data_IF_223337875023
#
_entry.id   IF_223337875023
#
_cell.length_a   1.000
_cell.length_b   1.000
_cell.length_c   1.000
_cell.angle_alpha   90.00
_cell.angle_beta   90.00
_cell.angle_gamma   90.00
#
_symmetry.space_group_name_H-M   'P 1'
#
loop_
_entity.id
_entity.type
_entity.pdbx_description
1 polymer ?
#
# COMPACT_ATOMS: atom_id res chain seq x y z
N UNK A 1 9.69 -12.98 -4.58
CA UNK A 1 8.48 -12.02 -4.47
C UNK A 1 7.32 -13.32 -4.91
N UNK A 2 7.80 -13.97 -5.90
CA UNK A 2 6.44 -14.47 -6.51
C UNK A 2 6.29 -15.57 -6.24
N UNK A 3 6.97 -16.38 -4.68
CA UNK A 3 6.53 -17.83 -4.86
C UNK A 3 5.46 -18.10 -3.51
N UNK A 4 4.39 -17.52 -3.63
CA UNK A 4 3.41 -17.44 -2.91
C UNK A 4 2.73 -18.86 -3.14
N UNK A 5 2.93 -19.70 -2.39
CA UNK A 5 1.48 -20.84 -2.93
C UNK A 5 1.22 -21.10 -1.41
N UNK A 6 -0.07 -22.27 -1.36
CA UNK A 6 -0.51 -22.70 0.23
C UNK A 6 -1.67 -21.87 0.43
N UNK A 7 -2.12 -21.59 -0.26
CA UNK A 7 -3.18 -20.09 -0.28
C UNK A 7 -4.48 -20.79 0.39
N UNK A 8 -4.63 -20.27 1.57
CA UNK A 8 -5.85 -20.26 2.13
C UNK A 8 -6.77 -19.00 2.13
N UNK A 9 -7.97 -19.12 2.36
CA UNK A 9 -9.07 -17.72 2.32
C UNK A 9 -10.13 -18.74 3.22
N UNK A 10 -10.37 -17.96 4.35
CA UNK A 10 -11.48 -18.00 5.28
C UNK A 10 -11.71 -16.85 6.07
N UNK A 11 -13.21 -16.81 6.43
CA UNK A 11 -13.74 -15.86 7.58
C UNK A 11 -12.32 -15.01 8.37
N UNK A 12 -12.41 -13.50 8.53
CA UNK A 12 -11.86 -13.38 9.75
C UNK A 12 -12.08 -13.40 10.69
N UNK A 13 -11.57 -14.03 11.39
CA UNK A 13 -11.85 -14.32 13.29
C UNK A 13 -11.65 -12.78 13.78
N UNK A 14 -10.92 -12.97 15.37
CA UNK A 14 -10.55 -11.41 15.63
C UNK A 14 -9.09 -11.60 15.26
N UNK A 15 -9.17 -9.89 14.80
CA UNK A 15 -7.61 -9.46 14.14
C UNK A 15 -7.57 -8.29 15.07
N UNK A 16 -6.23 -8.28 15.27
CA UNK A 16 -5.75 -7.08 16.08
C UNK A 16 -5.32 -5.95 14.87
N UNK A 17 -5.25 -5.75 13.61
CA UNK A 17 -5.08 -4.90 12.64
C UNK A 17 -6.63 -4.60 12.12
N UNK A 18 -7.32 -5.28 12.28
CA UNK A 18 -8.71 -5.24 10.90
C UNK A 18 -9.51 -5.47 12.32
N UNK A 19 -10.76 -3.95 12.34
CA UNK A 19 -11.54 -4.20 13.51
C UNK A 19 -12.76 -3.53 13.08
N UNK A 20 -13.70 -4.25 12.42
CA UNK A 20 -14.75 -4.09 11.50
C UNK A 20 -15.98 -3.76 13.03
N UNK A 21 -16.94 -3.04 12.20
CA UNK A 21 -17.97 -2.54 13.58
C UNK A 21 -19.16 -1.92 12.40
N UNK A 22 -20.53 -2.10 13.46
CA UNK A 22 -21.63 -1.69 12.72
C UNK A 22 -21.89 -0.76 13.35
N UNK A 23 -22.37 0.14 12.55
CA UNK A 23 -23.02 1.87 12.82
C UNK A 23 -24.62 1.54 12.69
N UNK A 24 -25.21 1.96 13.58
CA UNK A 24 -26.60 2.56 13.10
C UNK A 24 -26.79 3.45 13.60
N UNK A 25 -27.59 4.47 12.96
CA UNK A 25 -27.62 6.23 12.92
C UNK A 25 -29.33 6.39 12.26
N UNK A 26 -29.57 7.47 12.38
CA UNK A 26 -31.18 8.17 12.29
C UNK A 26 -30.76 9.05 11.75
N UNK A 27 -30.88 9.62 9.94
CA UNK A 27 -30.25 10.35 9.54
C UNK A 27 -32.03 11.31 8.84
N UNK A 28 -32.24 12.60 9.21
CA UNK A 28 -33.45 12.87 8.53
C UNK A 28 -34.97 12.27 8.71
N UNK A 29 -34.70 11.29 10.30
CA UNK A 29 -35.91 10.46 10.52
C UNK A 29 -36.02 9.49 10.16
N UNK A 30 -34.77 9.28 9.65
CA UNK A 30 -34.78 7.62 8.44
C UNK A 30 -33.53 6.65 9.16
N UNK A 31 -34.26 5.52 9.52
CA UNK A 31 -32.62 4.50 10.34
C UNK A 31 -31.91 4.15 9.21
N UNK A 32 -30.81 4.60 9.48
CA UNK A 32 -29.97 3.79 8.40
C UNK A 32 -28.66 2.60 9.12
N UNK A 33 -27.97 2.30 7.92
CA UNK A 33 -26.77 1.37 9.15
C UNK A 33 -25.61 1.57 8.24
N UNK A 34 -24.36 1.25 8.81
CA UNK A 34 -23.26 0.92 7.69
C UNK A 34 -21.91 0.52 8.57
N UNK A 35 -21.66 -0.25 7.63
CA UNK A 35 -20.10 -1.32 8.04
C UNK A 35 -19.16 -0.79 7.40
N UNK A 36 -17.90 -0.68 8.41
CA UNK A 36 -16.38 -0.07 8.22
C UNK A 36 -15.63 -0.69 8.94
N UNK A 37 -14.34 -0.80 8.62
CA UNK A 37 -13.00 -0.93 9.27
C UNK A 37 -13.01 0.02 10.30
N UNK A 38 -11.60 -0.35 11.24
CA UNK A 38 -11.31 1.14 12.10
C UNK A 38 -10.05 0.31 11.86
N UNK A 39 -8.85 1.57 10.86
CA UNK A 39 -7.63 1.08 10.81
C UNK A 39 -6.83 2.40 10.95
N UNK A 40 -5.49 2.08 10.79
CA UNK A 40 -4.27 3.06 11.35
C UNK A 40 -4.37 4.11 10.47
N UNK A 41 -4.32 5.47 11.02
CA UNK A 41 -4.00 6.78 9.98
C UNK A 41 -2.37 6.29 9.01
N UNK A 42 -1.42 6.49 7.83
CA UNK A 42 -0.44 6.22 6.81
C UNK A 42 0.16 7.36 6.44
N UNK A 43 1.40 6.79 6.01
CA UNK A 43 2.31 7.88 5.10
C UNK A 43 2.89 6.92 4.24
N UNK A 44 3.06 7.98 3.39
CA UNK A 44 3.78 7.50 2.01
C UNK A 44 4.74 8.49 1.15
N UNK A 45 5.96 8.40 0.52
CA UNK A 45 6.94 8.69 0.36
C UNK A 45 7.35 8.79 -1.33
N UNK A 46 6.82 9.75 -2.08
CA UNK A 46 7.52 9.93 -3.56
C UNK A 46 8.83 10.38 -3.17
N UNK A 47 9.74 9.06 -3.83
CA UNK A 47 11.25 9.40 -3.96
C UNK A 47 11.57 9.81 -5.05
N UNK A 48 12.41 10.65 -5.29
CA UNK A 48 13.16 11.27 -6.57
C UNK A 48 14.54 11.21 -6.36
N UNK A 49 15.58 10.37 -6.74
CA UNK A 49 16.93 10.00 -6.72
C UNK A 49 17.60 11.03 -8.12
N UNK A 50 18.01 11.82 -7.57
CA UNK A 50 18.14 13.37 -8.29
C UNK A 50 19.64 12.78 -8.80
N UNK A 51 20.78 11.85 -8.49
CA UNK A 51 22.18 11.63 -8.99
C UNK A 51 21.89 10.82 -9.72
N UNK A 52 20.60 9.72 -9.94
CA UNK A 52 20.05 8.92 -11.36
C UNK A 52 18.78 9.01 -12.36
N UNK A 53 18.82 10.39 -11.71
CA UNK A 53 17.02 10.65 -12.17
C UNK A 53 16.28 9.74 -12.40
N UNK A 54 16.14 8.82 -11.52
CA UNK A 54 14.97 7.60 -11.57
C UNK A 54 14.18 8.13 -10.04
N UNK A 55 12.20 8.15 -10.40
CA UNK A 55 11.63 7.52 -8.98
C UNK A 55 12.54 6.13 -8.47
N UNK A 56 11.92 6.12 -7.15
CA UNK A 56 12.35 4.54 -6.73
C UNK A 56 10.16 4.97 -5.66
N UNK A 57 10.53 3.56 -6.26
CA UNK A 57 8.99 2.61 -5.62
C UNK A 57 9.41 1.31 -5.28
N UNK A 58 8.23 0.83 -4.59
CA UNK A 58 8.53 -0.41 -3.94
C UNK A 58 7.15 -1.31 -5.08
N UNK A 59 7.28 -2.83 -4.95
CA UNK A 59 6.86 -4.21 -5.31
C UNK A 59 6.48 -4.87 -3.87
N UNK A 60 5.39 -5.28 -3.85
CA UNK A 60 4.77 -6.38 -2.57
C UNK A 60 3.87 -6.89 -3.31
N UNK A 61 3.57 -8.21 -2.38
CA UNK A 61 1.90 -8.83 -2.62
C UNK A 61 1.38 -8.32 -1.72
N UNK A 62 0.09 -7.74 -2.22
CA UNK A 62 -0.62 -7.78 -1.56
C UNK A 62 -2.04 -8.64 -1.93
N UNK A 63 -2.49 -9.31 -0.53
CA UNK A 63 -3.60 -10.06 -0.63
C UNK A 63 -5.12 -10.00 -0.93
N UNK A 64 -5.38 -8.47 -1.03
CA UNK A 64 -6.65 -8.21 -1.18
C UNK A 64 -6.74 -7.75 -2.33
N UNK A 65 -5.77 -7.30 -3.12
CA UNK A 65 -5.92 -6.90 -4.79
C UNK A 65 -5.84 -8.37 -5.48
N UNK A 66 -5.18 -9.62 -4.90
CA UNK A 66 -4.99 -10.93 -5.45
C UNK A 66 -6.25 -11.23 -5.42
N UNK A 67 -7.01 -11.17 -4.10
CA UNK A 67 -8.41 -11.84 -3.98
C UNK A 67 -9.13 -10.91 -4.90
N UNK A 68 -8.98 -10.29 -4.89
CA UNK A 68 -10.06 -8.73 -5.63
C UNK A 68 -9.78 -8.98 -7.82
N UNK A 69 -8.60 -9.90 -7.71
CA UNK A 69 -8.52 -10.18 -9.04
C UNK A 69 -9.03 -11.10 -9.89
N UNK A 70 -9.66 -12.29 -8.85
CA UNK A 70 -10.66 -13.43 -8.72
C UNK A 70 -11.55 -12.85 -9.51
N UNK A 71 -12.47 -13.43 -10.30
CA UNK A 71 -13.36 -13.22 -11.28
C UNK A 71 -14.86 -13.31 -10.13
N UNK A 72 -15.70 -12.58 -10.28
CA UNK A 72 -16.77 -12.42 -9.72
C UNK A 72 -17.61 -13.24 -9.46
N UNK A 73 -18.15 -14.39 -10.44
CA UNK A 73 -18.32 -15.95 -11.00
C UNK A 73 -17.59 -16.88 -10.33
N UNK A 74 -16.63 -16.67 -9.88
CA UNK A 74 -15.25 -17.47 -9.28
C UNK A 74 -15.29 -17.14 -7.35
N UNK A 75 -15.32 -16.27 -7.19
CA UNK A 75 -15.91 -15.67 -5.80
C UNK A 75 -16.90 -16.57 -4.92
N UNK A 76 -17.77 -16.72 -5.29
CA UNK A 76 -18.74 -17.50 -4.38
C UNK A 76 -17.96 -19.17 -4.30
N UNK A 77 -17.27 -19.52 -4.66
CA UNK A 77 -16.57 -20.54 -4.26
C UNK A 77 -15.48 -20.55 -3.21
N UNK A 78 -14.95 -19.42 -2.72
CA UNK A 78 -13.91 -18.97 -1.50
C UNK A 78 -15.13 -19.00 -0.40
N UNK A 79 -16.69 -18.18 -0.66
CA UNK A 79 -17.47 -18.39 0.40
C UNK A 79 -17.96 -19.75 0.80
N UNK A 80 -17.95 -20.84 -0.01
CA UNK A 80 -18.14 -22.07 -0.05
C UNK A 80 -17.62 -22.79 0.81
N UNK A 81 -16.12 -22.26 1.07
CA UNK A 81 -14.88 -23.06 1.72
C UNK A 81 -14.01 -23.96 0.94
N UNK A 82 -14.47 -23.97 -0.47
CA UNK A 82 -13.81 -25.10 -1.12
C UNK A 82 -12.36 -24.76 -1.33
N UNK A 83 -11.89 -25.95 -1.44
CA UNK A 83 -10.22 -26.05 -1.74
C UNK A 83 -9.31 -26.33 -3.22
N UNK A 84 -10.67 -25.71 -3.96
CA UNK A 84 -10.31 -26.23 -5.34
C UNK A 84 -10.30 -24.35 -6.05
N UNK A 85 -10.21 -23.24 -5.41
CA UNK A 85 -10.94 -22.43 -6.52
C UNK A 85 -9.56 -22.11 -7.56
N UNK A 86 -10.19 -21.85 -8.60
CA UNK A 86 -9.43 -21.46 -9.76
C UNK A 86 -8.34 -20.44 -9.40
N UNK A 87 -7.12 -19.79 -8.85
CA UNK A 87 -6.85 -18.91 -8.40
C UNK A 87 -5.44 -18.62 -9.42
N UNK A 88 -6.01 -17.13 -9.78
CA UNK A 88 -5.31 -16.40 -10.40
C UNK A 88 -3.72 -16.15 -10.76
N UNK A 89 -2.43 -15.82 -11.59
CA UNK A 89 -1.32 -16.21 -11.20
C UNK A 89 -1.06 -14.62 -10.46
N UNK A 90 -0.06 -15.35 -9.43
CA UNK A 90 0.38 -14.45 -8.30
C UNK A 90 0.87 -13.08 -8.87
N UNK A 91 1.30 -12.95 -10.14
CA UNK A 91 1.36 -11.59 -10.48
C UNK A 91 0.55 -10.67 -10.22
N UNK A 92 -1.28 -11.37 -10.21
CA UNK A 92 -1.98 -10.33 -10.02
C UNK A 92 -2.33 -9.39 -9.01
N UNK A 93 -1.71 -10.30 -7.37
CA UNK A 93 -1.29 -9.81 -7.04
C UNK A 93 -0.32 -8.45 -6.21
N UNK A 94 0.95 -8.54 -7.40
CA UNK A 94 2.08 -7.92 -6.77
C UNK A 94 1.22 -6.42 -7.57
N UNK A 95 1.62 -5.72 -6.29
CA UNK A 95 1.39 -4.06 -6.98
C UNK A 95 2.92 -3.52 -6.94
N UNK A 96 2.96 -2.33 -7.92
CA UNK A 96 3.71 -0.93 -7.67
C UNK A 96 3.43 0.05 -7.22
N UNK A 97 4.21 0.36 -5.82
CA UNK A 97 3.39 1.48 -4.44
C UNK A 97 4.91 2.25 -4.38
N UNK A 98 4.22 3.88 -3.98
CA UNK A 98 4.88 4.18 -3.30
C UNK A 98 5.60 3.92 -1.47
N UNK A 99 6.67 4.18 -1.49
CA UNK A 99 7.02 3.55 0.10
C UNK A 99 6.02 4.18 0.90
N UNK A 100 5.74 3.19 2.00
CA UNK A 100 4.55 3.66 2.78
C UNK A 100 4.92 2.84 4.36
N UNK A 101 3.64 3.21 4.94
CA UNK A 101 4.31 2.61 6.54
C UNK A 101 2.95 3.30 7.17
N UNK A 102 2.54 2.55 8.52
CA UNK A 102 0.95 3.10 9.24
C UNK A 102 2.10 3.53 10.48
N UNK A 103 0.87 4.64 10.38
CA UNK A 103 0.91 5.33 12.09
C UNK A 103 0.79 4.87 13.30
N UNK A 104 1.50 4.30 13.96
CA UNK A 104 1.69 3.07 15.04
C UNK A 104 2.34 3.18 16.06
N UNK A 105 3.07 4.04 15.83
CA UNK A 105 4.00 4.82 17.02
C UNK A 105 3.66 6.31 16.88
N UNK A 106 4.23 6.79 18.13
CA UNK A 106 4.58 8.27 19.32
C UNK A 106 5.25 8.75 18.92
N UNK A 107 5.06 9.28 17.00
CA UNK A 107 6.62 9.77 16.11
C UNK A 107 5.61 11.08 15.54
N UNK A 108 6.17 12.13 14.92
CA UNK A 108 6.02 13.18 13.98
C UNK A 108 5.97 11.96 12.66
N UNK A 109 5.24 12.69 11.76
CA UNK A 109 4.68 12.11 10.30
C UNK A 109 6.22 11.65 9.26
N UNK A 110 6.70 12.75 8.98
CA UNK A 110 8.29 12.88 8.74
C UNK A 110 9.36 12.02 9.05
N UNK A 111 9.19 11.83 11.05
CA UNK A 111 9.98 10.29 11.26
C UNK A 111 9.64 9.45 10.90
N UNK A 112 8.12 8.83 10.75
CA UNK A 112 7.96 7.56 10.39
C UNK A 112 7.92 7.34 8.83
N UNK A 113 7.90 8.43 7.80
CA UNK A 113 7.95 8.40 6.71
C UNK A 113 9.74 8.37 6.55
N UNK A 114 10.34 8.57 7.26
CA UNK A 114 11.89 8.62 7.11
C UNK A 114 12.01 7.37 7.65
N UNK A 115 11.59 6.52 8.82
CA UNK A 115 12.08 4.93 8.99
C UNK A 115 11.56 4.12 7.91
N UNK A 116 10.22 4.18 7.04
CA UNK A 116 10.01 3.69 6.23
C UNK A 116 11.49 3.59 4.78
N UNK A 117 11.28 4.84 4.78
CA UNK A 117 12.33 4.84 3.59
C UNK A 117 13.57 4.26 3.69
N UNK A 118 13.84 4.11 4.84
CA UNK A 118 15.09 3.53 5.48
C UNK A 118 14.86 1.82 4.88
N UNK A 119 14.09 1.35 5.54
CA UNK A 119 13.44 0.20 6.06
C UNK A 119 13.27 -0.88 4.41
N UNK A 120 12.44 0.23 3.57
CA UNK A 120 11.71 -0.43 2.88
C UNK A 120 12.61 -0.22 1.05
N UNK A 121 13.34 1.24 1.20
CA UNK A 121 14.32 1.57 0.16
C UNK A 121 15.54 1.62 0.52
N UNK A 122 16.18 1.83 1.42
CA UNK A 122 17.46 1.52 1.93
C UNK A 122 18.45 3.18 2.34
N UNK A 123 17.26 3.73 2.15
CA UNK A 123 18.04 5.63 2.29
C UNK A 123 17.90 6.34 3.83
N UNK A 124 19.04 7.01 3.70
CA UNK A 124 18.50 7.41 5.02
C UNK A 124 18.66 9.10 4.99
N UNK A 125 17.35 9.50 4.53
CA UNK A 125 16.46 10.73 4.38
C UNK A 125 16.81 11.68 5.69
N UNK A 126 17.59 13.09 5.73
CA UNK A 126 16.80 13.57 6.48
C UNK A 126 15.21 14.12 6.75
N UNK A 127 15.35 14.42 7.76
CA UNK A 127 13.29 14.76 8.24
C UNK A 127 13.19 16.17 7.03
N UNK A 128 13.72 16.96 7.51
CA UNK A 128 13.85 18.33 7.22
C UNK A 128 13.77 18.00 5.40
N UNK A 129 14.15 17.59 4.65
CA UNK A 129 13.98 16.89 3.59
C UNK A 129 12.84 16.56 2.62
N UNK A 130 12.02 15.79 3.93
CA UNK A 130 10.68 15.41 3.16
C UNK A 130 9.07 16.59 3.41
N UNK A 131 8.89 17.13 2.37
CA UNK A 131 8.46 17.73 2.12
C UNK A 131 6.74 17.36 1.83
N UNK A 132 5.50 17.76 2.74
CA UNK A 132 4.25 17.15 2.60
C UNK A 132 3.60 17.90 1.11
N UNK A 133 3.65 16.90 0.53
CA UNK A 133 2.52 17.16 -0.81
C UNK A 133 1.36 17.46 -0.15
N UNK A 134 0.09 16.57 0.17
CA UNK A 134 -1.18 16.57 1.11
C UNK A 134 -1.15 15.09 1.57
N UNK A 135 -2.55 15.60 2.29
CA UNK A 135 -3.19 14.86 2.89
C UNK A 135 -4.50 14.40 3.15
N UNK A 136 -4.91 13.34 2.49
CA UNK A 136 -6.47 13.46 2.61
C UNK A 136 -6.87 11.46 3.02
N UNK A 137 -8.36 11.47 2.81
CA UNK A 137 -9.06 10.37 3.85
C UNK A 137 -9.25 9.27 2.45
N UNK A 138 -8.34 8.11 3.10
CA UNK A 138 -8.38 7.18 2.28
C UNK A 138 -9.79 6.45 2.87
N UNK A 139 -9.76 5.31 1.54
CA UNK A 139 -11.06 3.79 1.51
C UNK A 139 -12.07 5.02 2.46
N UNK A 140 -12.97 5.60 1.57
CA UNK A 140 -13.88 6.54 2.53
C UNK A 140 -14.87 5.92 2.59
N UNK A 141 -15.75 4.94 2.14
CA UNK A 141 -16.72 4.32 2.59
C UNK A 141 -16.27 2.91 3.49
N UNK A 142 -15.13 2.48 3.87
CA UNK A 142 -15.08 1.14 4.33
C UNK A 142 -13.86 1.41 5.61
N UNK A 143 -12.89 2.71 5.38
CA UNK A 143 -12.15 2.95 6.70
C UNK A 143 -11.46 4.44 7.10
N UNK A 144 -11.52 5.38 5.99
CA UNK A 144 -11.80 6.90 6.00
C UNK A 144 -10.76 6.41 7.06
N UNK A 145 -9.42 6.08 7.11
CA UNK A 145 -8.44 6.25 7.49
C UNK A 145 -7.54 7.92 6.87
N UNK A 146 -6.68 8.60 7.38
CA UNK A 146 -5.72 9.39 6.75
C UNK A 146 -4.69 9.16 6.13
N UNK A 147 -4.22 9.10 5.09
CA UNK A 147 -3.00 9.25 4.30
C UNK A 147 -2.31 10.26 4.27
N UNK A 148 -1.25 10.93 4.42
CA UNK A 148 -0.06 11.70 4.52
C UNK A 148 1.12 11.39 3.42
N UNK A 149 1.09 12.40 2.11
CA UNK A 149 2.05 11.68 1.31
C UNK A 149 3.18 13.22 1.35
N UNK A 150 4.08 12.31 1.43
CA UNK A 150 5.66 13.34 1.47
C UNK A 150 6.24 13.06 0.24
N UNK A 151 7.15 14.29 -0.54
CA UNK A 151 8.17 14.21 -1.25
C UNK A 151 9.22 13.82 -0.76
N UNK A 152 10.80 13.47 -1.35
CA UNK A 152 11.91 13.83 -1.10
C UNK A 152 13.16 13.72 -2.24
N UNK A 153 13.86 14.32 -2.66
CA UNK A 153 14.86 14.16 -3.22
C UNK A 153 15.61 13.46 -2.34
N UNK A 154 16.59 12.43 -2.93
CA UNK A 154 17.74 11.20 -2.81
C UNK A 154 18.90 11.41 -3.48
N UNK A 155 20.39 11.20 -2.88
CA UNK A 155 21.39 10.84 -3.46
C UNK A 155 21.69 9.54 -3.20
N UNK A 156 22.60 8.90 -4.00
CA UNK A 156 23.08 7.49 -3.68
C UNK A 156 24.02 7.71 -2.80
N UNK A 157 24.83 8.66 -2.00
CA UNK A 157 25.28 8.92 -0.89
C UNK A 157 24.60 8.89 0.50
N UNK A 158 23.08 9.00 0.24
CA UNK A 158 22.20 8.86 1.24
C UNK A 158 21.47 7.32 1.51
N UNK A 159 21.98 6.32 0.08
CA UNK A 159 21.86 4.90 0.36
C UNK A 159 22.54 4.17 1.77
N UNK A 160 21.93 3.77 2.69
CA UNK A 160 22.75 3.02 3.72
C UNK A 160 22.63 1.32 3.72
N UNK A 161 21.39 0.98 2.85
CA UNK A 161 21.53 -0.74 2.27
C UNK A 161 20.67 -0.80 1.47
N UNK A 162 19.91 -2.22 0.89
CA UNK A 162 19.14 -2.43 0.17
C UNK A 162 17.82 -2.58 -0.23
N UNK A 163 16.99 -1.72 0.88
CA UNK A 163 15.55 -2.05 1.49
C UNK A 163 15.71 -3.61 1.41
N UNK A 164 14.21 -3.68 1.76
CA UNK A 164 13.20 -4.41 1.07
C UNK A 164 12.31 -4.84 2.30
N UNK A 165 12.01 -4.11 3.27
CA UNK A 165 11.04 -4.36 4.43
C UNK A 165 11.80 -5.14 5.69
N UNK A 166 11.28 -5.46 6.10
CA UNK A 166 11.38 -6.50 7.36
C UNK A 166 11.22 -8.13 7.51
N UNK A 167 12.25 -9.14 7.06
CA UNK A 167 11.19 -9.83 6.78
C UNK A 167 11.01 -10.68 8.32
N UNK A 168 11.27 -10.65 9.52
CA UNK A 168 11.04 -10.79 10.49
C UNK A 168 9.09 -10.22 11.10
N UNK A 169 9.00 -9.39 10.23
CA UNK A 169 7.38 -9.14 10.12
C UNK A 169 6.51 -9.51 9.34
N UNK A 170 7.45 -10.43 8.23
CA UNK A 170 6.47 -10.95 7.26
C UNK A 170 6.52 -10.34 6.27
N UNK A 171 7.57 -8.79 6.15
CA UNK A 171 7.58 -7.95 4.53
C UNK A 171 8.78 -8.75 3.90
N UNK A 172 7.75 -8.42 2.91
CA UNK A 172 9.18 -8.86 1.31
C UNK A 172 8.20 -7.77 0.19
N UNK A 173 9.70 -6.75 0.14
CA UNK A 173 9.90 -5.67 -0.81
C UNK A 173 10.78 -5.43 -1.28
N UNK A 174 10.34 -5.34 -2.87
CA UNK A 174 11.42 -5.27 -4.07
C UNK A 174 11.61 -3.57 -4.18
N UNK A 175 12.54 -2.75 -4.03
CA UNK A 175 12.75 -1.70 -4.86
C UNK A 175 12.93 -1.42 -5.91
N UNK A 176 11.97 -0.87 -6.55
CA UNK A 176 12.07 -0.41 -8.12
C UNK A 176 12.56 1.09 -8.97
N UNK A 177 13.11 1.51 -9.15
CA UNK A 177 13.60 2.46 -10.13
C UNK A 177 13.26 2.62 -11.68
N UNK A 178 12.52 3.74 -11.63
CA UNK A 178 12.46 3.85 -12.79
C UNK A 178 12.74 5.35 -13.35
N UNK A 179 12.69 5.68 -14.90
CA UNK A 179 12.82 6.91 -15.10
C UNK A 179 11.61 7.45 -15.28
N UNK A 180 11.93 8.91 -15.67
CA UNK A 180 10.68 9.57 -15.73
C UNK A 180 10.11 8.94 -17.07
N UNK A 181 10.61 8.81 -17.67
CA UNK A 181 9.81 8.03 -19.20
C UNK A 181 9.27 6.79 -19.07
N UNK A 182 9.82 6.04 -18.33
CA UNK A 182 9.34 4.75 -17.88
C UNK A 182 7.87 4.77 -17.02
N UNK A 183 8.09 6.37 -15.96
CA UNK A 183 6.99 6.19 -14.97
C UNK A 183 5.78 7.14 -15.66
N UNK A 184 6.20 7.79 -17.30
CA UNK A 184 5.12 8.23 -17.70
C UNK A 184 4.27 7.27 -18.75
N UNK A 185 5.25 6.48 -19.46
CA UNK A 185 4.70 5.06 -19.98
C UNK A 185 3.86 4.17 -19.31
N UNK A 186 4.37 4.12 -18.07
CA UNK A 186 3.58 3.07 -17.05
C UNK A 186 1.90 4.07 -17.04
N UNK A 187 2.48 5.64 -16.22
CA UNK A 187 1.28 6.17 -16.27
C UNK A 187 -0.25 5.98 -17.09
N UNK A 188 0.09 6.13 -18.31
CA UNK A 188 -0.42 6.24 -20.21
C UNK A 188 -1.20 4.53 -19.88
N UNK A 189 -1.28 3.52 -19.37
CA UNK A 189 -2.18 2.13 -19.42
C UNK A 189 -2.85 2.49 -18.61
N UNK A 190 -4.41 2.02 -19.43
CA UNK A 190 -5.77 2.14 -19.20
C UNK A 190 -5.74 0.88 -18.50
N UNK A 191 -5.53 -0.36 -18.03
CA UNK A 191 -5.93 -1.17 -16.78
C UNK A 191 -4.27 -0.81 -15.89
N UNK A 192 -4.90 -0.50 -14.80
CA UNK A 192 -4.00 -0.31 -14.08
C UNK A 192 -4.19 -0.65 -12.29
N UNK A 193 -5.11 -2.31 -12.46
CA UNK A 193 -5.04 -3.01 -11.10
C UNK A 193 -4.36 -3.20 -10.49
N UNK A 194 -3.19 -3.29 -10.96
CA UNK A 194 -1.75 -3.18 -10.10
C UNK A 194 -0.93 -1.71 -9.34
N UNK A 195 -1.78 -0.73 -9.93
CA UNK A 195 -0.99 0.72 -9.52
C UNK A 195 -2.06 1.10 -8.18
N UNK A 196 -0.60 1.45 -7.32
CA UNK A 196 -1.32 2.77 -6.26
C UNK A 196 -1.89 3.84 -6.38
N UNK A 197 -3.08 3.93 -6.30
CA UNK A 197 -4.19 5.42 -6.49
C UNK A 197 -3.06 6.55 -6.61
N UNK A 198 -1.91 6.33 -5.21
CA UNK A 198 -1.28 7.49 -4.74
C UNK A 198 0.09 8.11 -6.02
N UNK A 199 0.36 7.03 -6.54
CA UNK A 199 1.51 7.16 -7.59
C UNK A 199 1.10 8.32 -8.92
N UNK A 200 -0.71 8.48 -9.36
CA UNK A 200 -1.06 9.22 -10.21
C UNK A 200 -1.38 10.58 -9.21
N UNK A 201 -1.54 10.36 -8.24
CA UNK A 201 -2.37 11.87 -7.62
C UNK A 201 -0.88 12.54 -7.21
N UNK A 202 0.20 12.01 -7.57
CA UNK A 202 1.90 13.02 -7.32
C UNK A 202 2.14 13.56 -8.71
N UNK A 203 1.80 12.75 -9.57
CA UNK A 203 3.03 13.05 -10.91
C UNK A 203 1.69 13.02 -11.99
#
# INVERSE_FOLDING_TARGET
MDDVHSIKIEPLGESIYVKPFHMTYIQNGVKKFWDFNVVHDSVSVLLFNVSRKVFVFVRQFRPAVFFNSIPEKEKYLVEAMNTKLPLPPIEQGITLELCAGVVDKEKSLEEIAREEVLEECGYDVPVKHLEKILSYRDSIGIAGDKQTIFYAEITDDMRVSKGGGKPEEGELIEVVEMSETEVKKYLERDELFKQSQQIRCCL
#
